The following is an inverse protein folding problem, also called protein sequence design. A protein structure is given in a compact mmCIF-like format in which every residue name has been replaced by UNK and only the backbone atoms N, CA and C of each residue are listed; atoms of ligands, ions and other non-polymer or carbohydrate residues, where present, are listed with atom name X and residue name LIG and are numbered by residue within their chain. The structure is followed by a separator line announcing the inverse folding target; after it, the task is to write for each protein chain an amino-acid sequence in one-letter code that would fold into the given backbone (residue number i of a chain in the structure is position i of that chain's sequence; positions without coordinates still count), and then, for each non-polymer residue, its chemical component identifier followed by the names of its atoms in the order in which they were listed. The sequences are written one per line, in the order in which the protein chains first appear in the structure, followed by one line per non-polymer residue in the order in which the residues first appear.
data_IF_589142858068
#
_entry.id   IF_589142858068
#
_cell.length_a   1.000
_cell.length_b   1.000
_cell.length_c   1.000
_cell.angle_alpha   90.00
_cell.angle_beta   90.00
_cell.angle_gamma   90.00
#
_symmetry.space_group_name_H-M   'P 1'
#
loop_
_entity.id
_entity.type
_entity.pdbx_description
1 polymer ?
#
# COMPACT_ATOMS: atom_id res chain seq x y z
N UNK A 1 -3.62 -16.88 -2.53
CA UNK A 1 -2.91 -18.00 -1.59
C UNK A 1 -3.72 -17.87 -0.35
N UNK A 2 -4.74 -18.81 -0.36
CA UNK A 2 -5.76 -19.13 0.43
C UNK A 2 -6.14 -20.70 0.49
N UNK A 3 -5.93 -21.56 -0.59
CA UNK A 3 -6.46 -23.03 -0.49
C UNK A 3 -5.58 -24.00 0.77
N UNK A 4 -4.49 -23.36 1.39
CA UNK A 4 -3.89 -24.54 2.36
C UNK A 4 -4.40 -24.45 3.47
N UNK A 5 -5.20 -23.92 4.29
CA UNK A 5 -5.73 -24.24 5.75
C UNK A 5 -6.84 -25.20 5.64
N UNK A 6 -7.63 -25.20 4.80
CA UNK A 6 -8.85 -25.66 5.00
C UNK A 6 -8.51 -27.54 4.65
N UNK A 7 -7.24 -28.30 4.47
CA UNK A 7 -7.04 -29.45 4.43
C UNK A 7 -6.35 -30.19 5.46
N UNK A 8 -5.53 -29.15 6.92
CA UNK A 8 -5.49 -29.67 7.87
C UNK A 8 -6.39 -30.08 9.01
N UNK A 9 -7.27 -29.53 9.00
CA UNK A 9 -8.61 -29.79 9.89
C UNK A 9 -9.45 -31.48 9.58
N UNK A 10 -9.00 -31.90 8.19
CA UNK A 10 -10.14 -33.11 7.70
C UNK A 10 -8.92 -34.52 8.76
N UNK A 11 -7.23 -33.97 8.80
CA UNK A 11 -6.51 -35.09 9.28
C UNK A 11 -6.53 -35.46 10.27
N UNK A 12 -7.21 -34.51 11.22
CA UNK A 12 -7.28 -34.59 12.54
C UNK A 12 -8.47 -35.12 13.05
N UNK A 13 -9.55 -35.39 12.20
CA UNK A 13 -11.07 -36.36 12.03
C UNK A 13 -10.78 -37.49 12.52
N UNK A 14 -9.93 -38.13 11.77
CA UNK A 14 -9.33 -39.77 11.18
C UNK A 14 -8.60 -40.66 12.60
N UNK A 15 -7.50 -39.56 13.13
CA UNK A 15 -7.30 -40.08 13.99
C UNK A 15 -7.05 -40.55 15.38
N UNK A 16 -8.88 -39.92 15.95
CA UNK A 16 -9.47 -40.37 17.01
C UNK A 16 -9.97 -41.74 17.23
N UNK A 17 -10.59 -42.26 15.75
CA UNK A 17 -11.42 -43.20 15.66
C UNK A 17 -10.94 -44.32 15.69
N UNK A 18 -9.08 -43.82 15.30
CA UNK A 18 -8.34 -45.19 15.11
C UNK A 18 -7.56 -46.02 16.93
N UNK A 19 -7.41 -45.31 17.82
CA UNK A 19 -6.83 -45.22 19.08
C UNK A 19 -8.06 -46.29 19.91
N UNK A 20 -9.25 -46.88 19.28
CA UNK A 20 -10.24 -47.55 20.53
C UNK A 20 -9.79 -48.66 20.25
N UNK A 21 -9.47 -49.45 19.30
CA UNK A 21 -9.62 -51.12 18.99
C UNK A 21 -7.89 -51.08 19.66
N UNK A 22 -7.90 -52.82 20.49
CA UNK A 22 -7.01 -53.28 21.37
C UNK A 22 -6.76 -52.69 22.36
N UNK A 23 -7.55 -53.14 23.25
CA UNK A 23 -7.29 -53.90 24.53
C UNK A 23 -7.94 -54.72 24.96
N UNK A 24 -8.44 -55.78 25.40
CA UNK A 24 -9.17 -56.87 25.94
C UNK A 24 -8.41 -57.00 27.23
N UNK A 25 -10.25 -56.36 28.18
CA UNK A 25 -9.38 -57.10 29.81
C UNK A 25 -10.68 -56.05 30.50
N UNK A 26 -11.36 -56.63 31.60
CA UNK A 26 -12.32 -56.92 31.91
C UNK A 26 -13.35 -56.16 32.16
N UNK A 27 -14.34 -56.53 31.87
CA UNK A 27 -15.90 -55.18 31.51
C UNK A 27 -16.02 -54.30 33.05
N UNK A 28 -15.38 -52.80 33.06
CA UNK A 28 -15.95 -51.87 33.53
C UNK A 28 -16.90 -51.30 32.69
N UNK A 29 -18.27 -50.80 33.42
CA UNK A 29 -19.86 -50.19 33.07
C UNK A 29 -19.14 -49.46 32.07
N UNK A 30 -20.21 -49.02 31.01
CA UNK A 30 -19.66 -48.17 29.84
C UNK A 30 -19.78 -46.85 30.35
N UNK A 31 -18.78 -45.52 30.31
CA UNK A 31 -18.53 -44.07 30.35
C UNK A 31 -19.27 -43.37 29.73
N UNK A 32 -20.69 -43.08 30.04
CA UNK A 32 -21.52 -42.59 29.83
C UNK A 32 -21.29 -40.73 29.41
N UNK A 33 -20.40 -40.96 30.45
CA UNK A 33 -20.20 -39.54 30.99
C UNK A 33 -18.87 -38.51 29.87
N UNK A 34 -18.60 -39.43 29.60
CA UNK A 34 -17.30 -39.12 28.54
C UNK A 34 -17.67 -39.06 26.94
N UNK A 35 -18.96 -39.82 26.33
CA UNK A 35 -19.57 -39.41 25.46
C UNK A 35 -20.65 -38.27 25.57
N UNK A 36 -21.54 -38.10 26.51
CA UNK A 36 -22.33 -36.80 26.99
C UNK A 36 -21.18 -35.60 26.66
N UNK A 37 -20.00 -35.42 27.31
CA UNK A 37 -19.06 -34.42 27.44
C UNK A 37 -18.61 -33.96 26.05
N UNK A 38 -18.17 -35.24 24.80
CA UNK A 38 -17.68 -35.04 23.26
C UNK A 38 -19.01 -34.66 22.70
N UNK A 39 -20.46 -35.33 22.85
CA UNK A 39 -21.25 -34.41 22.01
C UNK A 39 -21.51 -32.71 22.82
N UNK A 40 -21.43 -32.60 24.03
CA UNK A 40 -21.51 -31.49 23.93
C UNK A 40 -20.27 -30.14 23.78
N UNK A 41 -19.26 -30.72 23.64
CA UNK A 41 -17.99 -29.82 22.69
C UNK A 41 -18.21 -29.78 21.38
N UNK A 42 -19.06 -31.05 20.80
CA UNK A 42 -18.92 -31.03 19.43
C UNK A 42 -20.52 -30.04 19.20
N UNK A 43 -21.81 -30.17 19.88
CA UNK A 43 -22.34 -28.74 19.97
C UNK A 43 -21.58 -27.37 19.45
N UNK A 44 -20.81 -27.40 20.91
CA UNK A 44 -20.47 -26.28 20.92
C UNK A 44 -19.61 -25.96 20.11
N UNK A 45 -18.73 -26.48 19.10
CA UNK A 45 -18.15 -25.98 17.96
C UNK A 45 -18.93 -25.71 16.90
N UNK A 46 -19.76 -26.71 16.59
CA UNK A 46 -21.07 -26.65 15.49
C UNK A 46 -21.37 -25.07 15.93
N UNK A 47 -22.19 -24.27 16.73
CA UNK A 47 -22.25 -23.06 17.12
C UNK A 47 -21.70 -21.92 16.98
N UNK A 48 -20.17 -22.28 17.36
CA UNK A 48 -18.84 -21.50 17.25
C UNK A 48 -18.41 -21.49 15.88
N UNK A 49 -18.81 -22.23 14.47
CA UNK A 49 -18.68 -22.49 13.56
C UNK A 49 -19.75 -21.54 12.67
N UNK A 50 -21.26 -21.69 12.89
CA UNK A 50 -22.01 -20.93 12.69
C UNK A 50 -22.30 -19.29 12.54
N UNK A 51 -21.44 -19.30 14.03
CA UNK A 51 -21.26 -17.99 14.46
C UNK A 51 -20.19 -17.51 13.93
N UNK A 52 -19.09 -17.58 13.19
CA UNK A 52 -18.22 -17.33 12.52
C UNK A 52 -18.31 -17.28 11.28
N UNK A 53 -19.68 -18.54 10.45
CA UNK A 53 -19.13 -17.89 8.87
C UNK A 53 -20.87 -16.95 9.21
N UNK A 54 -21.35 -16.70 10.07
CA UNK A 54 -22.61 -15.29 9.94
C UNK A 54 -21.38 -14.10 10.10
N UNK A 55 -20.33 -13.85 10.95
CA UNK A 55 -19.62 -12.50 10.82
C UNK A 55 -18.90 -12.75 9.62
N UNK A 56 -18.57 -13.75 8.67
CA UNK A 56 -17.89 -13.79 7.53
C UNK A 56 -18.36 -13.53 6.03
N UNK A 57 -19.56 -13.73 6.28
CA UNK A 57 -21.22 -13.00 5.40
C UNK A 57 -21.24 -11.40 5.81
N UNK A 58 -21.67 -11.27 6.68
CA UNK A 58 -21.54 -9.91 7.43
C UNK A 58 -20.50 -9.18 6.63
N UNK A 59 -19.02 -9.41 7.16
CA UNK A 59 -17.71 -8.87 6.47
C UNK A 59 -17.79 -8.68 5.21
N UNK A 60 -18.39 -9.93 4.43
CA UNK A 60 -18.00 -10.03 3.00
C UNK A 60 -18.76 -8.68 2.72
N UNK A 61 -20.27 -8.66 2.80
CA UNK A 61 -21.36 -7.86 2.12
C UNK A 61 -21.10 -6.81 2.48
N UNK A 62 -20.44 -6.06 3.72
CA UNK A 62 -19.40 -4.67 3.98
C UNK A 62 -18.63 -4.48 3.24
N UNK A 63 -18.08 -5.32 2.70
CA UNK A 63 -16.74 -5.00 1.83
C UNK A 63 -16.95 -4.64 0.48
N UNK A 64 -18.53 -5.62 -0.21
CA UNK A 64 -19.21 -5.60 -1.08
C UNK A 64 -19.43 -4.27 -1.74
N UNK A 65 -20.07 -3.75 -0.43
CA UNK A 65 -20.63 -2.37 -0.59
C UNK A 65 -19.38 -1.36 -0.31
N UNK A 66 -18.37 -1.26 0.10
CA UNK A 66 -17.25 -0.62 0.30
C UNK A 66 -16.52 0.03 -1.18
N UNK A 67 -16.38 -1.27 -2.04
CA UNK A 67 -16.23 -1.64 -3.31
C UNK A 67 -17.04 -0.98 -4.32
N UNK A 68 -18.36 -1.08 -4.27
CA UNK A 68 -19.37 0.05 -5.08
C UNK A 68 -19.42 1.39 -4.63
N UNK A 69 -19.67 1.59 -3.35
CA UNK A 69 -18.90 2.59 -3.46
C UNK A 69 -17.57 3.24 -4.13
N UNK A 70 -17.06 2.74 -3.56
CA UNK A 70 -15.36 3.56 -3.91
C UNK A 70 -15.79 2.99 -5.67
N UNK A 71 -15.92 2.03 -6.42
CA UNK A 71 -16.36 2.48 -7.68
C UNK A 71 -17.65 3.44 -8.62
N UNK A 72 -18.53 3.63 -7.75
CA UNK A 72 -18.81 5.33 -7.80
C UNK A 72 -18.06 6.44 -8.02
N UNK A 73 -17.59 6.89 -6.41
CA UNK A 73 -16.37 7.77 -6.87
C UNK A 73 -15.40 7.90 -7.77
N UNK A 74 -14.70 6.68 -8.22
CA UNK A 74 -13.88 6.89 -8.68
C UNK A 74 -14.76 7.23 -10.52
N UNK A 75 -15.52 6.13 -10.53
CA UNK A 75 -16.46 7.24 -12.06
C UNK A 75 -17.30 8.47 -11.99
N UNK A 76 -16.90 8.77 -10.84
CA UNK A 76 -17.90 10.60 -10.55
C UNK A 76 -16.30 11.54 -11.33
N UNK A 77 -15.32 11.07 -10.47
CA UNK A 77 -13.87 11.54 -10.55
C UNK A 77 -13.27 11.97 -11.95
N UNK A 78 -13.61 10.54 -12.76
CA UNK A 78 -13.57 10.55 -14.00
C UNK A 78 -14.22 11.44 -15.20
N UNK A 79 -14.93 11.52 -14.71
CA UNK A 79 -16.63 12.46 -15.05
C UNK A 79 -15.81 13.85 -15.44
N UNK A 80 -15.88 14.55 -13.63
CA UNK A 80 -15.19 15.39 -13.73
C UNK A 80 -13.84 16.23 -14.18
N UNK A 81 -13.02 15.15 -14.33
CA UNK A 81 -11.64 15.56 -15.33
C UNK A 81 -12.01 15.27 -16.58
N UNK A 82 -12.75 14.84 -16.80
CA UNK A 82 -13.41 14.63 -18.55
C UNK A 82 -13.66 16.53 -18.95
N UNK A 83 -14.86 16.62 -18.06
CA UNK A 83 -15.59 17.78 -18.30
C UNK A 83 -14.48 18.83 -18.13
N UNK A 84 -13.45 18.76 -16.85
CA UNK A 84 -12.24 19.62 -16.78
C UNK A 84 -11.33 19.77 -18.34
N UNK A 85 -11.07 18.81 -18.88
CA UNK A 85 -10.52 18.46 -19.80
C UNK A 85 -11.01 19.28 -20.69
N UNK A 86 -12.62 19.02 -21.12
CA UNK A 86 -13.17 19.77 -22.13
C UNK A 86 -13.27 21.31 -22.41
N UNK A 87 -13.41 21.96 -21.00
CA UNK A 87 -13.92 23.09 -20.85
C UNK A 87 -12.36 23.91 -21.15
N UNK A 88 -11.09 23.48 -20.51
CA UNK A 88 -10.06 24.23 -21.27
C UNK A 88 -9.77 24.06 -22.96
N UNK A 89 -10.14 23.16 -23.73
CA UNK A 89 -10.31 23.23 -25.04
C UNK A 89 -10.95 24.28 -25.60
N UNK A 90 -11.95 25.23 -25.14
CA UNK A 90 -12.88 26.14 -26.05
C UNK A 90 -12.57 27.37 -25.73
N UNK A 91 -11.52 27.65 -24.94
CA UNK A 91 -11.27 29.12 -24.86
C UNK A 91 -9.65 29.37 -25.71
N UNK A 92 -8.92 28.21 -26.08
CA UNK A 92 -7.54 28.43 -26.70
C UNK A 92 -8.13 28.65 -28.12
N UNK A 93 -8.80 29.24 -29.16
CA UNK A 93 -8.91 29.60 -30.36
C UNK A 93 -8.87 30.66 -30.68
N UNK A 94 -8.50 31.44 -30.43
CA UNK A 94 -8.41 32.99 -30.82
C UNK A 94 -7.11 34.11 -29.75
N UNK A 95 -5.84 33.44 -29.51
CA UNK A 95 -4.97 34.44 -29.30
C UNK A 95 -4.38 33.28 -29.60
N UNK A 96 -2.89 33.24 -30.54
CA UNK A 96 -1.88 32.81 -30.64
C UNK A 96 -0.58 33.68 -30.13
N UNK A 97 -0.75 33.80 -28.57
CA UNK A 97 0.49 34.32 -27.99
C UNK A 97 1.50 33.19 -28.08
N UNK A 98 2.31 33.14 -29.22
CA UNK A 98 3.91 32.70 -29.30
C UNK A 98 4.49 32.04 -27.90
N UNK A 99 4.28 31.31 -27.46
CA UNK A 99 4.26 30.62 -25.98
C UNK A 99 5.34 31.01 -25.86
N UNK A 100 6.12 32.18 -24.98
CA UNK A 100 7.12 32.30 -24.26
C UNK A 100 8.01 31.29 -24.09
N UNK A 101 9.00 30.93 -24.48
CA UNK A 101 9.93 29.45 -24.12
C UNK A 101 10.00 29.45 -22.43
N UNK A 102 9.06 28.20 -21.64
CA UNK A 102 9.58 28.44 -20.22
C UNK A 102 10.53 28.62 -19.89
N UNK A 103 10.76 29.76 -19.16
CA UNK A 103 11.53 30.22 -18.03
C UNK A 103 12.50 29.59 -17.46
N UNK A 104 13.64 28.29 -17.58
CA UNK A 104 14.29 27.13 -16.60
C UNK A 104 14.88 27.94 -15.70
N UNK A 105 15.66 27.06 -14.79
CA UNK A 105 16.93 27.22 -13.91
C UNK A 105 17.24 25.60 -13.75
N UNK A 106 18.56 25.70 -13.77
CA UNK A 106 19.13 24.63 -13.20
C UNK A 106 19.23 23.92 -11.57
N UNK A 107 19.32 22.98 -11.52
CA UNK A 107 19.15 22.61 -10.06
C UNK A 107 20.22 21.47 -9.74
N UNK A 108 21.81 21.97 -9.08
CA UNK A 108 22.78 21.18 -9.26
C UNK A 108 22.19 20.24 -7.79
N UNK A 109 22.58 18.56 -7.89
CA UNK A 109 22.81 17.84 -7.38
C UNK A 109 23.48 17.47 -7.11
N UNK A 110 24.65 17.83 -5.79
CA UNK A 110 25.52 17.16 -5.39
C UNK A 110 25.63 16.00 -4.27
N UNK A 111 26.09 14.78 -4.51
CA UNK A 111 25.79 13.82 -3.29
C UNK A 111 27.93 13.27 -2.99
N UNK A 112 27.85 13.97 -1.75
CA UNK A 112 29.06 13.93 -0.71
C UNK A 112 28.91 12.85 0.24
N UNK A 113 27.76 11.91 0.25
CA UNK A 113 27.67 10.70 0.96
C UNK A 113 28.72 9.85 0.72
N UNK A 114 29.17 8.60 1.66
CA UNK A 114 29.21 7.59 0.63
C UNK A 114 27.87 6.35 0.75
N UNK A 115 26.79 6.84 0.88
CA UNK A 115 25.70 6.04 0.20
C UNK A 115 24.80 6.74 -1.23
N UNK A 116 24.03 6.06 -2.02
CA UNK A 116 23.46 6.75 -2.73
C UNK A 116 22.75 7.63 -1.76
N UNK A 117 22.17 8.44 -2.61
CA UNK A 117 20.80 9.87 -2.30
C UNK A 117 19.90 9.93 -2.90
N UNK A 118 18.54 9.81 -2.45
CA UNK A 118 17.46 9.91 -3.62
C UNK A 118 16.82 11.81 -2.83
N UNK A 119 16.89 12.21 -3.83
CA UNK A 119 16.37 13.91 -4.12
C UNK A 119 14.82 13.62 -4.80
N UNK A 120 14.33 14.21 -4.04
CA UNK A 120 13.10 14.50 -4.87
C UNK A 120 12.74 15.99 -5.02
N UNK A 121 12.37 16.43 -6.06
CA UNK A 121 12.61 17.64 -6.75
C UNK A 121 11.35 17.87 -7.19
N UNK A 122 10.05 18.60 -6.60
CA UNK A 122 9.07 18.53 -7.53
C UNK A 122 7.81 17.22 -7.61
N UNK A 123 8.09 16.27 -6.29
CA UNK A 123 7.49 15.39 -6.47
C UNK A 123 8.14 14.55 -7.71
N UNK A 124 9.38 14.69 -8.41
CA UNK A 124 9.90 13.80 -9.00
C UNK A 124 11.70 13.16 -8.28
N UNK A 125 11.29 12.06 -7.85
CA UNK A 125 12.38 11.16 -7.41
C UNK A 125 13.39 10.72 -8.39
N UNK A 126 14.49 11.49 -8.34
CA UNK A 126 16.04 12.12 -8.60
C UNK A 126 17.26 11.06 -7.75
N UNK A 127 17.95 9.70 -8.02
CA UNK A 127 18.80 9.08 -7.47
C UNK A 127 19.85 9.86 -7.98
N UNK A 128 20.87 9.84 -6.54
CA UNK A 128 22.53 10.89 -6.88
C UNK A 128 22.99 9.44 -6.00
N UNK A 129 24.43 8.86 -7.20
CA UNK A 129 25.33 8.44 -6.62
C UNK A 129 26.44 8.64 -5.68
N UNK A 130 27.08 7.78 -4.56
CA UNK A 130 27.87 8.77 -3.71
C UNK A 130 28.86 9.66 -5.05
N UNK A 131 29.18 10.32 -4.72
CA UNK A 131 30.60 11.52 -5.20
C UNK A 131 30.22 12.40 -6.51
N UNK A 132 28.62 11.64 -6.92
CA UNK A 132 27.88 12.08 -8.20
C UNK A 132 27.40 13.35 -8.11
N UNK A 133 27.79 14.23 -9.26
CA UNK A 133 27.10 15.60 -9.15
C UNK A 133 25.94 15.30 -10.43
N UNK A 134 24.44 15.35 -10.06
CA UNK A 134 23.79 16.23 -11.42
C UNK A 134 22.94 16.92 -12.07
N UNK A 135 22.75 17.13 -13.20
CA UNK A 135 22.09 18.63 -13.40
C UNK A 135 20.40 18.43 -13.51
N UNK A 136 19.55 19.02 -12.89
CA UNK A 136 18.26 18.67 -13.11
C UNK A 136 17.80 20.16 -13.54
N UNK A 137 16.68 20.08 -15.33
CA UNK A 137 16.17 21.35 -15.58
C UNK A 137 14.83 21.24 -14.93
N UNK A 138 14.58 22.72 -14.12
CA UNK A 138 13.35 23.09 -13.89
C UNK A 138 12.55 24.05 -13.93
N UNK A 139 11.43 24.78 -14.27
CA UNK A 139 10.92 25.80 -14.62
C UNK A 139 11.67 27.03 -13.09
N UNK A 140 11.76 27.69 -13.54
CA UNK A 140 12.35 29.02 -12.54
C UNK A 140 10.40 29.47 -12.12
N UNK A 141 10.88 29.75 -10.61
CA UNK A 141 9.77 29.76 -9.63
C UNK A 141 9.67 29.21 -8.59
N UNK A 142 8.80 28.79 -8.08
CA UNK A 142 8.97 27.95 -6.61
C UNK A 142 8.74 26.58 -6.59
N UNK A 143 10.26 25.74 -5.81
CA UNK A 143 10.41 24.42 -5.97
C UNK A 143 10.28 23.86 -5.01
N UNK A 144 9.70 22.52 -4.60
CA UNK A 144 9.99 21.48 -2.98
C UNK A 144 10.89 20.93 -3.48
N UNK A 145 11.83 21.07 -2.26
CA UNK A 145 12.72 19.26 -2.48
C UNK A 145 12.64 18.77 -1.11
N UNK A 146 12.97 17.58 -1.50
CA UNK A 146 13.37 16.72 0.09
C UNK A 146 14.76 15.68 -0.33
N UNK A 147 15.67 15.27 0.41
CA UNK A 147 16.43 14.32 0.61
C UNK A 147 16.26 13.31 1.21
N UNK A 148 16.45 12.13 0.97
CA UNK A 148 16.51 10.78 1.89
C UNK A 148 17.92 10.27 1.41
N UNK A 149 18.44 9.42 2.01
CA UNK A 149 19.90 8.78 2.10
C UNK A 149 19.49 7.35 2.59
N UNK A 150 19.86 6.14 1.64
CA UNK A 150 19.69 5.08 1.73
C UNK A 150 20.14 4.07 2.93
N UNK A 151 20.83 5.03 4.18
CA UNK A 151 21.52 4.55 5.85
C UNK A 151 20.07 5.07 6.58
N UNK A 152 19.43 5.87 6.26
CA UNK A 152 18.49 6.50 7.44
C UNK A 152 17.00 6.47 7.18
N UNK A 153 16.17 6.14 8.05
CA UNK A 153 15.14 6.47 8.00
C UNK A 153 14.31 7.49 7.90
N UNK A 154 15.11 9.08 8.18
CA UNK A 154 14.59 9.99 8.54
C UNK A 154 15.47 10.95 7.07
N UNK A 155 14.69 11.73 6.77
CA UNK A 155 15.50 12.39 5.69
C UNK A 155 16.57 13.67 6.45
N UNK A 156 17.77 13.45 5.58
CA UNK A 156 18.95 14.39 5.78
C UNK A 156 18.46 15.87 5.35
N UNK A 157 17.16 16.25 4.70
CA UNK A 157 16.90 17.82 4.59
C UNK A 157 15.14 17.49 4.11
N UNK A 158 14.46 17.74 5.39
CA UNK A 158 12.99 17.82 5.32
C UNK A 158 12.95 18.58 4.10
N UNK A 159 11.24 18.34 3.83
CA UNK A 159 10.68 19.02 2.29
C UNK A 159 10.48 20.67 2.59
N UNK A 160 11.50 21.14 1.44
CA UNK A 160 11.73 23.01 1.84
C UNK A 160 11.01 23.39 0.57
N UNK A 161 10.71 24.45 0.67
CA UNK A 161 10.44 25.10 -0.61
C UNK A 161 11.21 26.60 -0.73
N UNK A 162 11.74 26.34 -2.10
CA UNK A 162 13.02 27.35 -2.28
C UNK A 162 12.69 28.48 -4.05
N UNK A 163 13.08 29.19 -4.17
CA UNK A 163 13.15 30.11 -5.22
C UNK A 163 13.79 29.65 -6.32
N UNK A 164 13.68 28.69 -7.24
CA UNK A 164 14.83 29.27 -8.35
C UNK A 164 14.80 29.96 -9.54
N UNK A 165 15.81 30.90 -10.06
CA UNK A 165 15.93 31.68 -10.25
C UNK A 165 16.39 31.25 -11.60
N UNK A 166 15.66 32.26 -12.91
CA UNK A 166 16.06 31.48 -14.14
C UNK A 166 17.62 32.07 -14.32
N UNK A 167 18.23 31.00 -14.99
CA UNK A 167 19.23 30.61 -15.88
C UNK A 167 20.54 30.55 -14.53
N UNK A 168 20.61 30.56 -13.41
CA UNK A 168 21.25 30.24 -12.46
C UNK A 168 20.99 29.44 -11.74
N UNK A 169 22.35 28.48 -11.92
CA UNK A 169 22.28 27.39 -10.64
C UNK A 169 21.58 27.41 -9.38
N UNK A 170 20.63 25.91 -9.03
CA UNK A 170 20.26 26.02 -7.06
C UNK A 170 20.96 24.63 -6.59
N UNK A 171 22.23 25.04 -5.91
CA UNK A 171 22.94 23.63 -5.61
C UNK A 171 21.82 23.19 -4.07
N UNK A 172 22.13 21.77 -4.06
CA UNK A 172 21.27 21.21 -3.29
C UNK A 172 22.53 20.31 -2.83
N UNK A 173 23.17 20.12 -1.86
CA UNK A 173 24.46 19.62 -1.62
C UNK A 173 24.11 18.64 -0.31
N UNK A 174 24.06 17.18 -0.27
CA UNK A 174 23.96 16.41 0.57
C UNK A 174 25.74 15.95 1.34
N UNK A 175 25.76 16.35 2.34
CA UNK A 175 26.84 16.19 3.31
C UNK A 175 26.52 15.35 4.70
N UNK A 176 27.82 14.71 4.91
CA UNK A 176 27.38 13.81 6.14
C UNK A 176 26.77 14.33 7.37
#
# INVERSE_FOLDING_TARGET
MYTSILRGLAALLALVVAASLVRAGPETPPNDDKLSQVLTQLQEVTNKLSAIQIRQDIQIQSMQNDVNQLKADVSRLNEEMRRLSTVKTNIAASINPEAAAPVTGTILLENHYSFPATVIVNGQSIRVMPSEGRRVVAPAGRFTFEVYTDDRANPVHPLADRLLAAGRPFPIIVNP
#
